data_IF_036553763831
#
_entry.id   IF_036553763831
#
_cell.length_a   1.000
_cell.length_b   1.000
_cell.length_c   1.000
_cell.angle_alpha   90.00
_cell.angle_beta   90.00
_cell.angle_gamma   90.00
#
_symmetry.space_group_name_H-M   'P 1'
#
loop_
_entity.id
_entity.type
_entity.pdbx_description
1 polymer ?
#
# COMPACT_ATOMS: atom_id res chain seq x y z
N UNK A 1 30.73 47.70 21.83
CA UNK A 1 30.64 46.91 20.81
C UNK A 1 29.73 45.78 21.06
N UNK A 2 28.81 45.27 20.39
CA UNK A 2 27.70 44.40 20.59
C UNK A 2 27.69 43.97 19.91
N UNK A 3 28.44 42.07 19.83
CA UNK A 3 28.28 41.17 19.14
C UNK A 3 26.96 40.48 18.95
N UNK A 4 26.30 40.52 18.16
CA UNK A 4 25.11 40.07 17.83
C UNK A 4 25.42 38.60 17.24
N UNK A 5 25.32 37.64 17.41
CA UNK A 5 25.45 36.08 17.76
C UNK A 5 24.44 35.85 16.66
N UNK A 6 24.10 35.45 15.67
CA UNK A 6 23.67 35.35 14.36
C UNK A 6 23.36 33.84 14.59
N UNK A 7 22.25 33.05 15.22
CA UNK A 7 22.25 31.89 15.27
C UNK A 7 21.37 31.30 14.34
N UNK A 8 22.28 30.81 13.35
CA UNK A 8 21.40 30.02 12.05
C UNK A 8 21.36 28.50 12.40
N UNK A 9 20.07 28.53 12.66
CA UNK A 9 18.87 27.76 12.58
C UNK A 9 18.43 27.03 11.32
N UNK A 10 19.54 25.90 11.37
CA UNK A 10 19.46 24.79 9.96
C UNK A 10 18.19 23.89 10.17
N UNK A 11 17.06 23.98 9.62
CA UNK A 11 16.07 23.84 9.73
C UNK A 11 16.39 22.38 8.46
N UNK A 12 16.64 21.46 9.60
CA UNK A 12 16.70 19.74 8.61
C UNK A 12 15.62 19.20 7.82
N UNK A 13 15.47 20.10 6.70
CA UNK A 13 13.83 19.39 6.28
C UNK A 13 14.12 17.86 5.78
N UNK A 14 13.48 16.65 7.11
CA UNK A 14 13.78 15.65 6.31
C UNK A 14 12.51 15.38 4.99
N UNK A 15 13.29 14.75 4.23
CA UNK A 15 12.32 14.22 3.22
C UNK A 15 11.08 13.60 4.10
N UNK A 16 10.48 13.85 3.88
CA UNK A 16 8.86 12.60 3.64
C UNK A 16 9.05 11.80 2.97
N UNK A 17 9.72 10.85 3.28
CA UNK A 17 9.25 9.32 2.66
C UNK A 17 7.93 9.31 2.20
N UNK A 18 7.14 9.85 1.26
CA UNK A 18 5.95 8.79 1.12
C UNK A 18 6.06 7.26 0.58
N UNK A 19 5.62 6.57 1.17
CA UNK A 19 5.52 5.32 0.92
C UNK A 19 4.99 4.98 -0.42
N UNK A 20 5.73 4.11 -1.30
CA UNK A 20 5.24 3.85 -2.75
C UNK A 20 5.12 2.45 -2.74
N UNK A 21 3.41 3.02 -3.20
CA UNK A 21 2.93 1.38 -3.61
C UNK A 21 2.51 0.88 -4.79
N UNK A 22 2.79 -0.47 -5.06
CA UNK A 22 2.03 -1.03 -6.51
C UNK A 22 0.87 -2.09 -5.48
N UNK A 23 0.51 -3.12 -6.67
CA UNK A 23 0.18 -4.19 -6.42
C UNK A 23 0.04 -5.33 -7.60
N UNK A 24 0.22 -6.47 -7.04
CA UNK A 24 0.01 -7.71 -8.24
C UNK A 24 -1.08 -7.44 -8.86
N UNK A 25 -0.49 -8.01 -10.39
CA UNK A 25 -1.56 -7.80 -11.38
C UNK A 25 -2.37 -8.60 -11.21
N UNK A 26 -3.64 -8.48 -11.82
CA UNK A 26 -5.26 -8.99 -11.19
C UNK A 26 -5.14 -10.27 -12.10
N UNK A 27 -4.32 -10.27 -13.57
CA UNK A 27 -3.94 -11.85 -13.83
C UNK A 27 -3.25 -12.70 -13.61
N UNK A 28 -2.06 -12.25 -12.60
CA UNK A 28 -1.36 -12.94 -11.51
C UNK A 28 -1.99 -13.82 -11.18
N UNK A 29 -1.74 -15.18 -11.24
CA UNK A 29 -2.35 -16.38 -10.32
C UNK A 29 -1.58 -16.57 -9.27
N UNK A 30 0.23 -16.22 -9.64
CA UNK A 30 1.20 -16.90 -8.74
C UNK A 30 2.38 -15.61 -8.90
N UNK A 31 3.18 -15.44 -7.97
CA UNK A 31 4.09 -14.58 -7.82
C UNK A 31 5.10 -15.44 -7.12
N UNK A 32 6.05 -15.10 -7.50
CA UNK A 32 7.26 -15.58 -6.95
C UNK A 32 7.91 -14.62 -6.20
N UNK A 33 8.50 -14.26 -4.74
CA UNK A 33 9.07 -13.92 -4.04
C UNK A 33 10.41 -14.23 -3.91
N UNK A 34 11.63 -13.49 -4.01
CA UNK A 34 12.49 -14.47 -4.52
C UNK A 34 13.84 -13.77 -3.22
N UNK A 35 15.00 -14.14 -2.50
CA UNK A 35 15.49 -13.92 -1.70
C UNK A 35 16.55 -12.64 -2.68
N UNK A 36 16.53 -12.74 -3.80
CA UNK A 36 17.37 -11.51 -4.23
C UNK A 36 16.50 -11.20 -6.01
N UNK A 37 17.59 -10.06 -6.27
CA UNK A 37 16.85 -9.44 -7.71
C UNK A 37 17.06 -10.35 -9.14
N UNK A 38 16.54 -11.41 -9.20
CA UNK A 38 16.73 -12.08 -10.29
C UNK A 38 16.35 -13.44 -10.53
N UNK A 39 16.03 -13.99 -11.17
CA UNK A 39 15.41 -15.23 -11.38
C UNK A 39 16.11 -16.48 -10.84
N UNK A 40 17.43 -16.48 -11.20
CA UNK A 40 18.15 -17.26 -10.44
C UNK A 40 18.54 -17.46 -8.84
N UNK A 41 17.55 -16.38 -8.17
CA UNK A 41 17.72 -16.59 -6.69
C UNK A 41 16.85 -17.36 -6.52
N UNK A 42 16.66 -18.28 -5.18
CA UNK A 42 15.77 -19.05 -4.51
C UNK A 42 14.47 -18.67 -4.86
N UNK A 43 13.50 -19.43 -4.83
CA UNK A 43 12.42 -18.47 -4.34
C UNK A 43 11.62 -18.86 -2.58
N UNK A 44 11.28 -17.72 -2.00
CA UNK A 44 11.12 -17.56 -0.71
C UNK A 44 9.42 -17.50 -0.70
N UNK A 45 9.06 -17.33 -1.18
CA UNK A 45 7.13 -17.69 -1.08
C UNK A 45 6.86 -17.49 -2.31
N UNK A 46 5.40 -18.46 -2.59
CA UNK A 46 5.17 -18.58 -3.61
C UNK A 46 3.54 -17.38 -3.26
N UNK A 47 3.56 -16.48 -3.77
CA UNK A 47 2.13 -15.18 -3.49
C UNK A 47 1.23 -15.72 -4.82
N UNK A 48 -0.39 -16.37 -4.18
CA UNK A 48 -1.17 -16.73 -4.75
C UNK A 48 -2.60 -15.68 -4.43
N UNK A 49 -2.08 -14.69 -4.79
CA UNK A 49 -3.60 -13.61 -4.40
C UNK A 49 -3.18 -12.26 -5.01
N UNK A 50 -3.88 -12.59 -6.57
CA UNK A 50 -4.14 -11.19 -7.51
C UNK A 50 -4.37 -9.54 -7.04
N UNK A 51 -3.75 -9.01 -7.05
CA UNK A 51 -4.40 -7.52 -6.93
C UNK A 51 -3.67 -7.45 -5.33
N UNK A 52 -2.98 -8.02 -5.00
CA UNK A 52 -2.36 -7.73 -3.45
C UNK A 52 -1.16 -6.28 -3.69
N UNK A 53 -1.64 -5.36 -2.62
CA UNK A 53 -0.76 -4.22 -2.32
C UNK A 53 0.42 -4.85 -2.23
N UNK A 54 1.18 -4.39 -2.27
CA UNK A 54 2.76 -4.17 -1.94
C UNK A 54 3.42 -2.80 -1.69
N UNK A 55 4.33 -2.83 -0.62
CA UNK A 55 5.13 -1.89 -0.52
C UNK A 55 6.22 -1.44 -1.21
N UNK A 56 6.92 -0.69 -1.84
CA UNK A 56 8.21 -1.02 -2.20
C UNK A 56 9.30 -0.57 -1.14
N UNK A 57 10.27 -1.41 -1.07
CA UNK A 57 11.35 -0.90 -0.27
C UNK A 57 12.45 -0.87 -1.40
N UNK A 58 12.64 -0.99 -2.40
CA UNK A 58 13.45 -0.82 -3.10
C UNK A 58 13.46 -0.82 -4.65
N UNK A 59 13.59 0.00 -5.13
CA UNK A 59 13.73 -0.26 -7.11
C UNK A 59 14.84 -0.55 -7.32
N UNK A 60 14.63 -1.75 -8.41
CA UNK A 60 15.96 -2.52 -9.40
C UNK A 60 15.16 -2.38 -10.64
N UNK A 61 15.81 -2.67 -11.47
CA UNK A 61 16.00 -2.55 -12.90
C UNK A 61 14.81 -3.38 -13.29
N UNK A 62 14.63 -4.70 -12.94
CA UNK A 62 13.81 -5.94 -13.42
C UNK A 62 13.14 -6.29 -11.99
N UNK A 63 13.38 -6.12 -11.06
CA UNK A 63 13.02 -6.69 -9.62
C UNK A 63 13.16 -5.42 -8.62
N UNK A 64 11.59 -5.40 -7.83
CA UNK A 64 11.51 -4.56 -7.09
C UNK A 64 11.75 -5.42 -5.59
N UNK A 65 12.21 -4.86 -4.61
CA UNK A 65 12.01 -5.27 -3.12
C UNK A 65 11.11 -4.60 -2.50
N UNK A 66 10.32 -5.56 -2.29
CA UNK A 66 8.71 -5.27 -1.78
C UNK A 66 8.11 -5.81 -0.21
N UNK A 67 7.73 -5.16 0.48
CA UNK A 67 7.02 -5.73 1.63
C UNK A 67 5.54 -5.86 1.39
N UNK A 68 4.84 -7.05 2.22
CA UNK A 68 3.62 -7.19 2.20
C UNK A 68 3.21 -7.04 3.42
N UNK A 69 1.96 -6.93 3.79
CA UNK A 69 0.87 -6.20 4.53
C UNK A 69 0.91 -6.89 6.24
N UNK A 70 2.15 -8.00 6.12
CA UNK A 70 1.90 -8.97 7.31
C UNK A 70 3.87 -8.55 7.55
N UNK A 71 4.27 -8.06 7.24
CA UNK A 71 6.32 -7.97 7.17
C UNK A 71 6.72 -8.68 6.44
N UNK A 72 6.26 -9.68 6.09
CA UNK A 72 7.49 -10.84 4.71
C UNK A 72 7.69 -9.67 3.47
N UNK A 73 8.97 -9.94 3.23
CA UNK A 73 9.99 -9.05 2.27
C UNK A 73 10.51 -10.28 0.92
N UNK A 74 10.60 -9.64 0.11
CA UNK A 74 11.70 -10.07 -1.11
C UNK A 74 11.69 -9.45 -2.65
N UNK A 75 12.27 -9.90 -3.37
CA UNK A 75 12.31 -9.75 -4.33
C UNK A 75 11.28 -10.32 -5.49
N UNK A 76 10.53 -9.05 -6.21
CA UNK A 76 9.44 -9.59 -7.30
C UNK A 76 9.56 -8.66 -8.04
N UNK A 77 9.56 -9.96 -9.72
CA UNK A 77 9.44 -9.40 -10.74
C UNK A 77 8.98 -8.27 -11.12
N UNK A 78 9.14 -7.48 -11.99
CA UNK A 78 8.61 -5.75 -12.17
C UNK A 78 7.12 -6.71 -13.12
N UNK A 79 7.43 -7.30 -13.82
CA UNK A 79 6.37 -7.59 -15.09
C UNK A 79 5.25 -8.19 -14.53
N UNK A 80 5.57 -9.09 -13.07
CA UNK A 80 3.86 -9.37 -12.10
C UNK A 80 3.14 -7.96 -11.62
N UNK A 81 3.85 -7.26 -11.70
CA UNK A 81 3.35 -5.98 -10.88
C UNK A 81 2.49 -4.82 -11.44
N UNK A 82 1.24 -3.95 -11.45
CA UNK A 82 1.17 -3.30 -11.89
C UNK A 82 1.04 -0.98 -11.46
N UNK A 83 0.54 -0.14 -11.06
CA UNK A 83 0.29 1.11 -10.57
C UNK A 83 -0.61 0.87 -10.50
N UNK A 84 -1.90 0.26 -10.23
CA UNK A 84 -3.24 0.05 -10.12
C UNK A 84 -3.29 0.14 -8.01
N UNK A 85 -3.85 1.21 -8.06
CA UNK A 85 -4.21 1.35 -6.22
C UNK A 85 -5.06 0.16 -5.59
N UNK A 86 -4.91 -1.12 -4.94
CA UNK A 86 -5.53 -1.73 -4.48
C UNK A 86 -5.07 -1.60 -2.90
N UNK A 87 -6.08 -1.65 -1.90
CA UNK A 87 -5.92 -2.23 -0.34
C UNK A 87 -6.30 -3.13 0.07
N UNK A 88 -5.51 -4.04 1.17
CA UNK A 88 -6.02 -4.93 1.53
C UNK A 88 -6.84 -4.34 3.46
N UNK A 89 -7.70 -5.47 3.65
CA UNK A 89 -8.03 -5.15 4.72
C UNK A 89 -7.42 -5.93 5.71
N UNK A 90 -7.21 -5.25 7.04
CA UNK A 90 -6.05 -5.97 8.04
C UNK A 90 -6.88 -6.20 9.41
N UNK A 91 -8.22 -6.10 9.56
CA UNK A 91 -8.93 -6.26 10.36
C UNK A 91 -10.67 -6.14 9.75
N UNK A 92 -11.45 -7.02 10.49
CA UNK A 92 -12.87 -6.91 10.00
C UNK A 92 -13.50 -5.26 10.07
N UNK A 93 -14.26 -5.05 9.10
CA UNK A 93 -14.47 -3.38 8.65
C UNK A 93 -15.34 -2.91 8.28
N UNK A 94 -16.08 -2.47 8.12
CA UNK A 94 -17.56 -1.94 7.65
C UNK A 94 -17.32 -0.69 6.58
N UNK A 95 -17.86 -1.35 5.51
CA UNK A 95 -18.25 -0.60 4.53
C UNK A 95 -19.60 0.27 4.85
N UNK A 96 -19.09 1.84 4.25
CA UNK A 96 -20.09 3.54 4.96
C UNK A 96 -20.41 3.48 4.06
N UNK A 97 -21.84 4.03 4.24
CA UNK A 97 -22.01 5.28 2.84
C UNK A 97 -21.80 6.18 3.65
N UNK A 98 -22.23 7.49 2.50
CA UNK A 98 -21.69 9.20 2.16
C UNK A 98 -22.39 9.99 3.74
N UNK A 99 -23.06 9.37 4.83
CA UNK A 99 -23.74 9.63 6.03
C UNK A 99 -23.45 9.07 7.15
N UNK A 100 -22.08 7.93 6.82
CA UNK A 100 -22.03 6.82 7.71
C UNK A 100 -22.20 6.06 8.38
N UNK A 101 -23.18 5.79 7.91
CA UNK A 101 -24.16 4.31 8.46
C UNK A 101 -23.49 2.64 7.51
N UNK A 102 -23.72 1.81 8.12
CA UNK A 102 -22.97 0.85 7.46
C UNK A 102 -23.69 -0.08 6.01
N UNK A 103 -23.30 -0.02 5.50
CA UNK A 103 -24.00 -0.96 3.87
C UNK A 103 -23.02 -2.22 4.24
N UNK A 104 -22.08 -2.59 4.50
CA UNK A 104 -21.90 -4.26 4.88
C UNK A 104 -20.91 -4.00 5.41
N UNK A 105 -20.42 -5.75 5.73
CA UNK A 105 -18.92 -5.58 6.66
C UNK A 105 -18.18 -6.69 5.83
N UNK A 106 -17.00 -6.38 5.66
CA UNK A 106 -15.81 -6.13 5.26
C UNK A 106 -14.60 -7.55 5.99
N UNK A 107 -14.83 -8.55 5.72
CA UNK A 107 -13.72 -9.35 6.26
C UNK A 107 -12.52 -8.99 6.50
N UNK A 108 -11.43 -9.25 6.98
CA UNK A 108 -10.51 -9.00 7.12
C UNK A 108 -9.89 -9.71 5.91
N UNK A 109 -8.29 -9.79 4.94
CA UNK A 109 -7.54 -10.08 3.91
C UNK A 109 -8.67 -10.16 2.86
N UNK A 110 -9.79 -9.42 2.73
CA UNK A 110 -10.05 -8.82 1.70
C UNK A 110 -9.09 -7.72 0.70
N UNK A 111 -8.98 -7.95 -0.46
CA UNK A 111 -8.08 -6.33 -1.44
C UNK A 111 -9.62 -6.13 -2.00
N UNK A 112 -9.34 -5.24 -1.63
CA UNK A 112 -10.13 -3.84 -2.39
C UNK A 112 -10.22 -3.10 -3.03
N UNK A 113 -10.59 -2.12 -4.30
CA UNK A 113 -9.99 -0.90 -4.87
C UNK A 113 -10.34 0.06 -4.02
N UNK A 114 -9.24 1.29 -4.52
CA UNK A 114 -8.99 2.27 -4.12
C UNK A 114 -8.98 3.51 -5.09
N UNK A 115 -10.06 4.24 -4.33
CA UNK A 115 -10.48 5.41 -5.77
C UNK A 115 -9.37 7.09 -4.71
N UNK A 116 -9.62 7.00 -3.82
CA UNK A 116 -8.61 7.74 -3.20
C UNK A 116 -9.04 7.89 -1.42
N UNK A 117 -7.94 8.23 -1.22
CA UNK A 117 -7.53 8.20 0.37
C UNK A 117 -7.09 9.40 1.32
N UNK A 118 -6.98 10.42 0.23
CA UNK A 118 -6.82 11.60 0.48
C UNK A 118 -7.84 12.49 0.64
N UNK A 119 -8.72 12.39 1.31
CA UNK A 119 -10.36 13.18 1.34
C UNK A 119 -10.16 14.60 2.42
N UNK A 120 -10.31 15.84 1.96
CA UNK A 120 -9.94 16.57 3.18
C UNK A 120 -11.32 16.84 3.88
N UNK A 121 -12.10 16.65 3.52
CA UNK A 121 -13.89 16.35 4.48
C UNK A 121 -13.97 15.16 5.04
N UNK A 122 -13.04 14.13 4.99
CA UNK A 122 -13.04 12.85 5.74
C UNK A 122 -11.84 12.51 5.70
N UNK A 123 -10.56 12.91 6.34
CA UNK A 123 -9.24 12.49 6.47
C UNK A 123 -9.04 11.32 7.34
N UNK A 124 -10.41 10.79 7.68
CA UNK A 124 -10.14 8.93 8.72
C UNK A 124 -10.43 7.94 7.41
N UNK A 125 -11.32 8.50 6.29
CA UNK A 125 -11.80 7.57 5.49
C UNK A 125 -11.10 7.28 4.27
N UNK A 126 -11.12 6.73 3.77
CA UNK A 126 -10.66 5.91 1.95
C UNK A 126 -12.02 5.67 1.19
N UNK A 127 -11.95 6.40 -0.01
CA UNK A 127 -13.30 5.80 -0.97
C UNK A 127 -13.13 4.57 -1.50
N UNK A 128 -13.35 3.77 -1.52
CA UNK A 128 -13.07 2.45 -1.87
C UNK A 128 -14.73 1.66 -2.53
N UNK A 129 -14.36 0.69 -3.39
CA UNK A 129 -15.14 -0.14 -3.86
C UNK A 129 -14.53 -1.71 -3.86
N UNK A 130 -15.66 -2.66 -3.46
CA UNK A 130 -15.56 -4.23 -3.27
C UNK A 130 -16.94 -4.31 -3.89
N UNK A 131 -16.52 -5.32 -4.88
CA UNK A 131 -18.25 -6.64 -5.31
C UNK A 131 -18.94 -5.25 -6.34
N UNK A 132 -18.17 -3.98 -6.73
CA UNK A 132 -18.98 -3.42 -7.21
C UNK A 132 -20.08 -2.43 -6.08
N UNK A 133 -19.57 -2.18 -5.09
CA UNK A 133 -20.16 -1.32 -4.04
C UNK A 133 -19.42 -0.83 -3.79
N UNK A 134 -19.47 0.71 -3.82
CA UNK A 134 -18.66 1.94 -3.49
C UNK A 134 -19.31 2.10 -2.09
N UNK A 135 -18.12 2.51 -1.23
CA UNK A 135 -18.54 3.59 -0.20
C UNK A 135 -17.29 3.74 0.71
N UNK A 136 -17.60 4.18 1.83
CA UNK A 136 -16.11 4.70 2.70
C UNK A 136 -15.72 3.27 3.61
N UNK A 137 -14.48 3.74 3.83
CA UNK A 137 -13.61 2.73 4.56
C UNK A 137 -12.78 3.21 5.47
N UNK A 138 -12.66 3.32 7.54
CA UNK A 138 -11.69 3.56 8.07
C UNK A 138 -10.56 3.26 7.50
N UNK A 139 -9.36 4.36 7.34
CA UNK A 139 -7.77 4.06 7.20
C UNK A 139 -7.60 3.13 7.78
N UNK A 140 -7.46 3.19 9.40
CA UNK A 140 -6.57 2.35 10.26
C UNK A 140 -7.06 0.65 10.46
N UNK A 141 -8.05 0.41 9.30
CA UNK A 141 -8.63 -1.12 8.76
C UNK A 141 -8.02 -1.82 7.72
N UNK A 142 -7.25 -0.55 6.49
CA UNK A 142 -6.59 -0.90 5.55
C UNK A 142 -4.93 -0.31 5.68
N UNK A 143 -4.18 -1.14 4.57
CA UNK A 143 -3.05 -1.02 4.21
C UNK A 143 -2.79 -1.29 2.66
N UNK A 144 -1.93 -0.26 2.14
CA UNK A 144 -1.71 -0.10 0.43
C UNK A 144 -1.83 1.22 0.19
N UNK A 145 -2.01 2.25 1.26
CA UNK A 145 -1.28 3.82 0.38
C UNK A 145 -0.42 4.37 1.49
#
# INVERSE_FOLDING_TARGET
MLHTLILLIFMLLTPTMSDDFISIKEVTNKANLRKGPGDWYPIKWQINAPSLPLKILEKGELFDKVELHDGTQGWLSKILTSNKKNLIVIRDANLLNSNGEIKAKVLKDNIIKTYNCDLEKKPQLCRVEIQNVKGFMKKSYLWGF
#
